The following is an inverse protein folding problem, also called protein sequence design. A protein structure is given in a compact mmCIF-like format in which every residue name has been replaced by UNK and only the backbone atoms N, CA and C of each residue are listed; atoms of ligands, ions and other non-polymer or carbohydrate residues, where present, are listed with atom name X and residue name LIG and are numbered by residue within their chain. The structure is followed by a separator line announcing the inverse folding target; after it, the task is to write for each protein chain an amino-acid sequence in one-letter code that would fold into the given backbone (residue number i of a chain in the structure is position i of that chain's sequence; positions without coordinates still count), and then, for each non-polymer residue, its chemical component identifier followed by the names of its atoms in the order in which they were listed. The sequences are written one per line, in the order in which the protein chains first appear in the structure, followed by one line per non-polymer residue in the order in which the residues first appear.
data_IF_881678484729
#
_entry.id   IF_881678484729
#
_cell.length_a   1.000
_cell.length_b   1.000
_cell.length_c   1.000
_cell.angle_alpha   90.00
_cell.angle_beta   90.00
_cell.angle_gamma   90.00
#
_symmetry.space_group_name_H-M   'P 1'
#
loop_
_entity.id
_entity.type
_entity.pdbx_description
1 polymer ?
#
# COMPACT_ATOMS: atom_id res chain seq x y z
N UNK A 1 -7.94 92.30 33.42
CA UNK A 1 -6.79 92.21 32.82
C UNK A 1 -6.89 90.69 33.25
N UNK A 2 -7.69 89.70 32.50
CA UNK A 2 -7.80 88.41 32.69
C UNK A 2 -7.23 87.42 32.35
N UNK A 3 -6.80 86.44 33.25
CA UNK A 3 -5.90 84.96 32.07
C UNK A 3 -6.77 84.13 31.79
N UNK A 4 -6.32 83.60 31.03
CA UNK A 4 -6.87 82.95 29.74
C UNK A 4 -6.16 81.54 30.65
N UNK A 5 -7.62 80.27 30.30
CA UNK A 5 -7.65 79.31 31.22
C UNK A 5 -7.04 78.07 29.75
N UNK A 6 -6.18 77.40 29.70
CA UNK A 6 -5.63 76.37 29.00
C UNK A 6 -6.34 75.03 29.49
N UNK A 7 -7.17 74.77 28.65
CA UNK A 7 -7.66 73.08 28.87
C UNK A 7 -6.68 71.87 27.91
N UNK A 8 -6.20 71.01 29.03
CA UNK A 8 -5.40 69.80 28.66
C UNK A 8 -6.22 68.62 28.05
N UNK A 9 -6.79 68.22 26.89
CA UNK A 9 -7.10 67.48 26.71
C UNK A 9 -6.25 65.92 26.85
N UNK A 10 -6.20 65.16 27.77
CA UNK A 10 -5.56 63.84 27.83
C UNK A 10 -6.43 62.65 26.95
N UNK A 11 -5.79 62.51 25.91
CA UNK A 11 -6.34 61.35 25.26
C UNK A 11 -5.69 59.79 25.73
N UNK A 12 -6.98 58.97 26.12
CA UNK A 12 -6.77 57.45 26.77
C UNK A 12 -6.66 56.88 26.07
N UNK A 13 -5.37 56.57 25.25
CA UNK A 13 -5.50 55.44 24.37
C UNK A 13 -5.56 54.31 24.98
N UNK A 14 -6.61 53.53 24.70
CA UNK A 14 -7.25 52.18 25.33
C UNK A 14 -6.89 51.10 24.34
N UNK A 15 -5.19 50.57 24.70
CA UNK A 15 -4.70 49.83 24.41
C UNK A 15 -5.79 48.54 24.88
N UNK A 16 -6.23 47.88 23.59
CA UNK A 16 -7.30 46.75 24.00
C UNK A 16 -6.56 45.70 23.36
N UNK A 17 -5.95 45.07 24.61
CA UNK A 17 -5.07 43.46 24.59
C UNK A 17 -6.46 42.04 24.39
N UNK A 18 -6.17 42.52 23.00
CA UNK A 18 -6.61 40.94 22.74
C UNK A 18 -6.24 39.53 23.17
N UNK A 19 -6.84 39.06 23.95
CA UNK A 19 -6.39 37.48 24.18
C UNK A 19 -6.01 36.97 23.43
N UNK A 20 -4.30 36.42 22.68
CA UNK A 20 -3.91 35.65 21.97
C UNK A 20 -4.71 34.13 22.77
N UNK A 21 -5.69 33.52 22.07
CA UNK A 21 -6.04 32.29 22.65
C UNK A 21 -4.72 31.79 22.00
N UNK A 22 -4.22 31.03 22.86
CA UNK A 22 -3.37 29.70 22.82
C UNK A 22 -4.17 28.93 22.07
N UNK A 23 -4.08 28.57 20.64
CA UNK A 23 -4.52 27.60 20.26
C UNK A 23 -3.51 26.38 20.66
N UNK A 24 -4.35 25.97 21.92
CA UNK A 24 -3.47 24.63 22.73
C UNK A 24 -3.39 23.58 21.21
N UNK A 25 -2.56 23.16 20.66
CA UNK A 25 -1.75 22.46 20.05
C UNK A 25 -2.29 20.79 20.01
N UNK A 26 -3.20 20.81 19.49
CA UNK A 26 -4.00 19.61 19.86
C UNK A 26 -3.18 17.82 19.84
N UNK A 27 -2.98 17.58 20.66
CA UNK A 27 -2.00 15.99 20.95
C UNK A 27 -2.44 15.54 19.67
N UNK A 28 -1.78 15.10 19.15
CA UNK A 28 -1.84 14.05 17.94
C UNK A 28 -1.85 13.28 18.61
N UNK A 29 -3.25 12.26 17.66
CA UNK A 29 -3.82 10.91 18.17
C UNK A 29 -2.41 9.97 17.35
N UNK A 30 -2.07 8.82 18.17
CA UNK A 30 -1.15 7.72 18.06
C UNK A 30 -1.90 6.58 17.60
N UNK A 31 -1.42 6.34 16.52
CA UNK A 31 -1.80 4.61 15.49
C UNK A 31 -1.15 4.57 15.19
N UNK A 32 -1.30 2.55 15.09
CA UNK A 32 -0.05 2.00 14.62
C UNK A 32 -0.30 1.15 13.24
N UNK A 33 0.45 1.37 12.50
CA UNK A 33 -0.04 1.13 11.00
C UNK A 33 1.14 0.06 10.62
N UNK A 34 0.38 -1.41 10.86
CA UNK A 34 1.27 -2.40 10.02
C UNK A 34 1.33 -2.80 8.64
N UNK A 35 2.75 -2.49 7.80
CA UNK A 35 2.69 -2.80 6.55
C UNK A 35 3.68 -4.07 6.90
N UNK A 36 3.93 -4.51 5.31
CA UNK A 36 4.92 -5.91 4.65
C UNK A 36 6.09 -5.36 4.28
N UNK A 37 6.56 -4.23 3.84
CA UNK A 37 8.16 -3.70 3.24
C UNK A 37 8.10 -2.61 2.64
N UNK A 38 9.09 -1.93 2.57
CA UNK A 38 8.86 -0.65 2.15
C UNK A 38 9.43 -0.83 0.56
N UNK A 39 8.05 -0.98 -0.62
CA UNK A 39 7.71 -0.80 -1.83
C UNK A 39 7.07 0.13 -2.61
N UNK A 40 7.06 0.58 -3.50
CA UNK A 40 6.47 1.49 -4.49
C UNK A 40 5.14 1.32 -4.03
N UNK A 41 4.41 -0.19 -4.14
CA UNK A 41 2.95 0.49 -3.50
C UNK A 41 2.51 1.11 -2.50
N UNK A 42 3.85 1.11 -1.53
CA UNK A 42 3.39 1.99 -0.23
C UNK A 42 3.91 2.92 -0.62
N UNK A 43 3.65 3.78 -1.44
CA UNK A 43 4.61 5.03 -1.80
C UNK A 43 3.56 6.50 -1.35
N UNK A 44 1.80 6.17 -1.38
CA UNK A 44 0.98 7.05 -0.78
C UNK A 44 1.01 7.21 0.70
N UNK A 45 1.52 6.22 1.66
CA UNK A 45 2.17 6.27 3.14
C UNK A 45 3.25 7.15 2.86
N UNK A 46 3.98 6.48 2.69
CA UNK A 46 5.68 7.28 2.66
C UNK A 46 5.35 8.75 2.13
N UNK A 47 4.47 9.15 1.33
CA UNK A 47 4.54 10.35 0.95
C UNK A 47 3.46 11.05 2.23
N UNK A 48 2.55 10.42 2.76
CA UNK A 48 1.55 11.14 4.00
C UNK A 48 2.55 11.37 5.53
N UNK A 49 3.26 10.25 5.57
CA UNK A 49 3.99 10.89 6.86
C UNK A 49 5.29 11.88 6.42
N UNK A 50 5.93 11.98 5.21
CA UNK A 50 6.63 12.95 4.74
C UNK A 50 6.13 14.34 4.44
N UNK A 51 5.00 14.34 3.83
CA UNK A 51 3.98 15.68 3.63
C UNK A 51 3.20 16.33 4.88
N UNK A 52 3.24 15.38 5.85
CA UNK A 52 2.46 15.77 6.86
C UNK A 52 0.88 16.18 6.92
N UNK A 53 0.22 14.65 6.05
CA UNK A 53 -0.78 14.96 5.76
C UNK A 53 -1.42 14.19 6.94
N UNK A 54 -1.00 12.84 7.47
CA UNK A 54 -1.51 12.21 8.65
C UNK A 54 -1.30 13.27 9.68
N UNK A 55 -0.31 14.36 10.24
CA UNK A 55 -0.52 15.10 11.11
C UNK A 55 -1.62 16.61 10.80
N UNK A 56 -1.79 16.78 9.78
CA UNK A 56 -2.90 17.72 9.27
C UNK A 56 -4.13 17.23 9.93
N UNK A 57 -4.14 15.79 9.72
CA UNK A 57 -5.54 15.13 10.13
C UNK A 57 -5.43 14.83 11.78
N UNK A 58 -4.54 15.43 12.71
CA UNK A 58 -4.37 15.77 13.80
C UNK A 58 -3.83 13.78 14.47
N UNK A 59 -3.12 13.67 13.35
CA UNK A 59 -2.40 11.30 13.17
C UNK A 59 -1.40 11.89 13.65
N UNK A 60 -0.22 10.90 14.42
CA UNK A 60 0.52 10.92 14.55
C UNK A 60 1.16 9.26 14.22
N UNK A 61 1.80 8.77 13.01
CA UNK A 61 1.41 7.42 13.00
C UNK A 61 2.86 6.93 12.65
N UNK A 62 2.44 5.38 13.25
CA UNK A 62 3.43 4.40 13.60
C UNK A 62 3.41 3.47 12.38
N UNK A 63 4.70 3.58 11.73
CA UNK A 63 4.88 2.11 10.66
C UNK A 63 5.18 1.43 10.97
N UNK A 64 4.63 -0.15 10.91
CA UNK A 64 5.42 -1.47 12.00
C UNK A 64 5.95 -1.86 10.50
N UNK A 65 6.87 -2.18 9.96
CA UNK A 65 7.57 -3.87 9.12
C UNK A 65 7.37 -4.91 9.13
N UNK A 66 6.21 -5.87 9.26
CA UNK A 66 6.33 -6.91 9.67
C UNK A 66 7.01 -8.03 8.62
N UNK A 67 7.52 -8.21 7.17
CA UNK A 67 7.60 -8.75 6.27
C UNK A 67 6.88 -9.99 6.01
N UNK A 68 5.75 -10.15 6.48
CA UNK A 68 4.95 -10.88 5.57
C UNK A 68 3.20 -10.04 5.98
N UNK A 69 2.53 -10.73 4.90
CA UNK A 69 1.10 -10.51 5.03
C UNK A 69 0.06 -10.94 5.90
N UNK A 70 0.39 -12.11 5.95
CA UNK A 70 -0.61 -13.02 6.96
C UNK A 70 -0.10 -12.78 8.28
N UNK A 71 1.08 -12.73 8.60
CA UNK A 71 1.31 -11.67 10.16
C UNK A 71 0.68 -10.39 10.38
N UNK A 72 0.59 -9.92 9.49
CA UNK A 72 0.53 -8.63 9.41
C UNK A 72 -0.88 -8.18 9.87
N UNK A 73 -2.02 -9.30 9.15
CA UNK A 73 -3.27 -9.48 9.48
C UNK A 73 -3.90 -9.74 10.93
N UNK A 74 -2.94 -11.04 11.07
CA UNK A 74 -2.71 -11.49 12.37
C UNK A 74 -2.84 -10.77 13.31
N UNK A 75 -1.65 -9.63 13.43
CA UNK A 75 -1.71 -9.06 14.93
C UNK A 75 -2.63 -7.57 14.51
N UNK A 76 -3.15 -7.32 13.74
CA UNK A 76 -4.00 -6.23 13.22
C UNK A 76 -5.24 -6.79 13.97
N UNK A 77 -6.01 -8.22 13.26
CA UNK A 77 -7.03 -8.93 14.69
C UNK A 77 -6.53 -9.09 15.89
N UNK A 78 -5.29 -9.81 16.06
CA UNK A 78 -5.25 -9.21 17.69
C UNK A 78 -5.10 -8.06 18.54
N UNK A 79 -4.95 -7.13 17.84
CA UNK A 79 -5.33 -5.82 18.68
C UNK A 79 -3.80 -4.85 18.35
N UNK A 80 -2.66 -5.63 17.98
CA UNK A 80 -1.18 -5.25 18.43
C UNK A 80 -1.30 -3.76 16.49
N UNK A 81 -1.95 -3.86 16.22
CA UNK A 81 -2.25 -2.73 15.11
C UNK A 81 -3.61 -2.07 14.95
N UNK A 82 -3.95 -0.66 14.89
CA UNK A 82 -4.88 0.11 14.55
C UNK A 82 -5.53 -0.33 13.05
N UNK A 83 -4.55 -0.27 11.99
CA UNK A 83 -5.14 -0.11 10.91
C UNK A 83 -3.50 -0.76 10.48
N UNK A 84 -4.05 -1.74 8.89
CA UNK A 84 -2.69 -2.67 8.34
C UNK A 84 -3.75 -2.84 6.79
N UNK A 85 -1.78 -2.76 6.13
CA UNK A 85 -1.83 -3.05 4.92
C UNK A 85 -2.33 -4.36 4.22
N UNK A 86 -2.86 -5.05 3.67
CA UNK A 86 -3.46 -6.41 2.99
C UNK A 86 -3.34 -6.29 1.95
N UNK A 87 -2.93 -7.57 1.58
CA UNK A 87 -3.22 -8.12 -0.45
C UNK A 87 -4.82 -8.68 -0.01
N UNK A 88 -5.67 -8.36 -0.94
CA UNK A 88 -7.37 -8.49 -0.96
C UNK A 88 -7.50 -10.07 -0.85
N UNK A 89 -7.18 -10.91 -1.27
CA UNK A 89 -7.50 -12.21 -1.30
C UNK A 89 -7.08 -12.84 0.05
N UNK A 90 -5.73 -12.23 1.14
CA UNK A 90 -5.49 -12.22 2.58
C UNK A 90 -6.35 -11.61 2.93
N UNK A 91 -6.91 -10.67 3.39
CA UNK A 91 -7.76 -9.99 3.69
C UNK A 91 -9.41 -10.77 3.63
N UNK A 92 -9.43 -11.26 2.39
CA UNK A 92 -10.92 -11.80 2.32
C UNK A 92 -10.46 -13.14 3.29
N UNK A 93 -9.78 -14.11 2.76
CA UNK A 93 -9.46 -15.37 3.87
C UNK A 93 -9.24 -15.07 5.57
N UNK A 94 -8.87 -14.42 6.39
CA UNK A 94 -9.03 -13.43 7.24
C UNK A 94 -10.69 -13.74 7.85
N UNK A 95 -11.23 -12.69 7.18
CA UNK A 95 -12.85 -12.29 7.64
C UNK A 95 -13.20 -13.53 7.24
N UNK A 96 -13.28 -14.20 5.63
CA UNK A 96 -14.16 -15.60 6.11
C UNK A 96 -14.44 -16.39 6.69
N UNK A 97 -12.59 -16.56 7.24
CA UNK A 97 -12.40 -17.62 8.70
C UNK A 97 -12.40 -16.62 10.33
N UNK A 98 -13.36 -16.09 10.11
CA UNK A 98 -13.95 -15.48 11.46
C UNK A 98 -13.26 -13.77 11.86
N UNK A 99 -11.49 -13.55 11.19
CA UNK A 99 -11.28 -12.68 11.87
C UNK A 99 -11.71 -11.44 11.77
N UNK A 100 -11.71 -10.78 12.74
CA UNK A 100 -12.11 -9.49 13.32
C UNK A 100 -11.68 -8.37 13.01
N UNK A 101 -11.85 -8.33 11.10
CA UNK A 101 -11.21 -7.33 9.99
C UNK A 101 -12.68 -6.63 9.56
N UNK A 102 -12.11 -5.93 8.49
CA UNK A 102 -13.02 -5.30 7.75
C UNK A 102 -12.06 -3.81 6.93
N UNK A 103 -12.11 -4.41 5.61
CA UNK A 103 -11.54 -3.59 4.27
C UNK A 103 -12.30 -2.16 4.49
N UNK A 104 -11.65 -1.40 4.65
CA UNK A 104 -11.76 0.29 4.53
C UNK A 104 -12.01 1.53 3.77
N UNK A 105 -10.76 0.70 2.52
CA UNK A 105 -10.41 1.47 1.33
C UNK A 105 -9.07 0.54 0.66
N UNK A 106 -9.41 0.90 -0.92
CA UNK A 106 -8.77 0.30 -1.52
C UNK A 106 -7.67 1.54 -2.01
N UNK A 107 -5.98 1.00 -1.67
CA UNK A 107 -5.08 1.35 -2.51
C UNK A 107 -4.21 1.46 -3.52
N UNK A 108 -4.32 -0.03 -3.84
CA UNK A 108 -3.76 -0.44 -4.87
C UNK A 108 -4.31 -1.34 -5.78
N UNK A 109 -5.34 -1.02 -6.82
CA UNK A 109 -6.38 -1.95 -7.62
C UNK A 109 -5.99 -2.31 -9.09
N UNK A 110 -4.52 -2.99 -8.86
CA UNK A 110 -3.86 -3.08 -10.37
C UNK A 110 -2.40 -3.97 -9.66
N UNK A 111 -2.54 -5.07 -10.37
CA UNK A 111 -0.71 -5.40 -9.51
C UNK A 111 0.13 -5.42 -10.32
N UNK A 112 1.13 -4.34 -9.32
CA UNK A 112 2.55 -4.20 -9.83
C UNK A 112 3.58 -4.87 -9.44
N UNK A 113 3.51 -6.29 -10.84
CA UNK A 113 3.94 -7.45 -10.45
C UNK A 113 4.78 -7.98 -11.86
N UNK A 114 6.32 -8.23 -11.70
CA UNK A 114 7.11 -9.06 -12.71
C UNK A 114 7.64 -10.15 -12.41
N UNK A 115 7.52 -11.17 -12.63
CA UNK A 115 8.53 -12.24 -12.43
C UNK A 115 9.57 -11.72 -13.18
N UNK A 116 10.76 -11.65 -12.78
CA UNK A 116 12.76 -11.44 -13.05
C UNK A 116 12.92 -12.32 -12.75
N UNK A 117 14.12 -12.69 -14.05
CA UNK A 117 14.55 -14.29 -14.25
C UNK A 117 16.37 -13.78 -14.96
N UNK A 118 16.69 -15.01 -14.59
CA UNK A 118 18.06 -14.95 -14.79
C UNK A 118 18.40 -14.93 -16.34
N UNK A 119 19.43 -14.51 -16.69
CA UNK A 119 19.40 -14.05 -18.35
C UNK A 119 18.84 -14.96 -19.26
N UNK A 120 19.82 -16.38 -18.76
CA UNK A 120 19.13 -17.46 -19.99
C UNK A 120 18.06 -18.24 -19.96
N UNK A 121 17.01 -17.36 -18.93
CA UNK A 121 15.55 -17.84 -19.02
C UNK A 121 14.57 -17.09 -19.73
N UNK A 122 14.42 -17.39 -20.92
CA UNK A 122 13.65 -16.19 -22.03
C UNK A 122 12.27 -16.49 -22.21
N UNK A 123 11.72 -17.96 -22.10
CA UNK A 123 10.38 -18.21 -21.82
C UNK A 123 10.01 -19.14 -20.84
N UNK A 124 8.73 -19.19 -20.31
CA UNK A 124 8.09 -20.24 -19.71
C UNK A 124 8.66 -21.72 -19.92
N UNK A 125 9.28 -22.21 -21.26
CA UNK A 125 9.64 -23.22 -20.82
C UNK A 125 11.38 -23.83 -20.83
N UNK A 126 11.62 -22.50 -20.45
CA UNK A 126 12.85 -22.40 -19.76
C UNK A 126 13.31 -22.30 -17.95
N UNK A 127 11.72 -22.39 -17.52
CA UNK A 127 11.32 -22.85 -16.45
C UNK A 127 11.35 -23.89 -15.82
N UNK A 128 11.23 -25.04 -16.81
CA UNK A 128 11.33 -26.59 -16.60
C UNK A 128 12.50 -27.01 -15.85
N UNK A 129 12.32 -27.39 -14.33
CA UNK A 129 13.39 -27.72 -13.66
C UNK A 129 14.25 -26.50 -12.91
N UNK A 130 13.55 -25.67 -13.34
CA UNK A 130 14.38 -24.42 -12.55
C UNK A 130 13.76 -24.23 -11.20
N UNK A 131 14.11 -23.14 -10.48
CA UNK A 131 13.89 -22.85 -8.87
C UNK A 131 13.04 -21.09 -9.35
N UNK A 132 11.96 -20.63 -8.65
CA UNK A 132 11.63 -19.72 -8.51
C UNK A 132 11.42 -18.94 -6.83
N UNK A 133 11.46 -18.32 -6.78
CA UNK A 133 10.90 -17.98 -5.70
C UNK A 133 9.47 -16.61 -5.74
N UNK A 134 8.57 -17.05 -4.50
CA UNK A 134 7.57 -16.63 -4.68
C UNK A 134 6.84 -16.05 -3.42
N UNK A 135 5.76 -15.41 -3.23
CA UNK A 135 5.21 -14.86 -1.53
C UNK A 135 4.76 -15.76 -0.49
N UNK A 136 4.11 -16.73 -1.45
CA UNK A 136 3.42 -18.13 -0.09
C UNK A 136 2.53 -18.74 -0.88
N UNK A 137 2.70 -20.17 -1.18
CA UNK A 137 1.81 -20.59 -2.10
C UNK A 137 0.16 -20.49 -2.47
N UNK A 138 -0.20 -20.34 -1.43
CA UNK A 138 -2.10 -19.80 -1.80
C UNK A 138 -2.33 -18.41 -1.82
N UNK A 139 -1.10 -17.51 -2.65
CA UNK A 139 -1.36 -16.11 -2.43
C UNK A 139 -1.69 -16.06 -4.05
N UNK A 140 -2.48 -14.84 -4.39
CA UNK A 140 -3.08 -15.12 -5.93
C UNK A 140 -1.75 -14.65 -6.91
N UNK A 141 -1.07 -13.50 -6.49
CA UNK A 141 -0.32 -13.57 -7.34
C UNK A 141 0.91 -15.47 -7.56
N UNK A 142 1.07 -16.07 -6.88
CA UNK A 142 0.84 -17.24 -7.28
C UNK A 142 0.36 -18.27 -7.95
N UNK A 143 -0.37 -17.97 -7.96
CA UNK A 143 -2.17 -18.68 -8.42
C UNK A 143 -2.01 -18.07 -9.61
N UNK A 144 -1.97 -16.81 -9.79
CA UNK A 144 -1.80 -16.49 -11.43
C UNK A 144 -0.51 -16.71 -12.14
N UNK A 145 0.60 -17.19 -11.26
CA UNK A 145 1.98 -17.55 -12.11
C UNK A 145 1.55 -19.06 -12.92
N UNK A 146 0.63 -19.65 -11.65
CA UNK A 146 0.66 -20.54 -12.25
C UNK A 146 -0.29 -20.88 -13.38
N UNK A 147 -1.57 -20.36 -13.57
CA UNK A 147 -2.15 -20.08 -14.50
C UNK A 147 -1.36 -20.16 -15.86
N UNK A 148 -0.59 -18.63 -15.76
CA UNK A 148 -0.17 -18.36 -16.66
C UNK A 148 1.25 -19.50 -17.29
N UNK A 149 1.85 -20.34 -16.33
CA UNK A 149 2.34 -21.45 -16.54
C UNK A 149 1.96 -23.00 -17.62
N UNK A 150 0.37 -22.84 -17.09
CA UNK A 150 -0.41 -23.48 -17.54
C UNK A 150 -1.02 -23.15 -19.04
N UNK A 151 -1.34 -21.94 -19.57
CA UNK A 151 -1.42 -21.52 -20.52
C UNK A 151 -0.50 -21.44 -21.83
N UNK A 152 0.60 -21.57 -21.16
CA UNK A 152 2.03 -22.39 -21.90
C UNK A 152 2.80 -23.24 -22.05
N UNK A 153 1.74 -24.21 -21.34
CA UNK A 153 2.05 -25.52 -21.44
C UNK A 153 2.76 -25.74 -20.65
N UNK A 154 3.15 -25.49 -19.44
CA UNK A 154 3.91 -25.70 -18.90
C UNK A 154 2.79 -26.27 -17.57
N UNK A 155 3.49 -27.66 -16.96
CA UNK A 155 2.99 -27.96 -15.50
C UNK A 155 3.14 -26.85 -14.45
N UNK A 156 3.14 -26.46 -13.39
CA UNK A 156 3.19 -25.74 -12.12
C UNK A 156 4.52 -26.78 -11.21
N UNK A 157 3.78 -27.99 -10.91
CA UNK A 157 4.92 -29.00 -10.57
C UNK A 157 5.90 -28.77 -11.24
N UNK A 158 6.51 -28.55 -12.53
CA UNK A 158 7.62 -28.63 -13.23
C UNK A 158 8.63 -27.96 -12.81
N UNK A 159 8.58 -26.85 -11.68
CA UNK A 159 8.88 -25.65 -11.80
C UNK A 159 9.39 -25.80 -10.01
N UNK A 160 10.10 -26.05 -9.54
CA UNK A 160 10.56 -26.02 -8.01
C UNK A 160 10.17 -24.42 -7.32
N UNK A 161 8.84 -24.22 -6.70
CA UNK A 161 8.63 -22.87 -5.75
C UNK A 161 8.68 -22.97 -4.78
N UNK A 162 9.68 -22.02 -4.23
CA UNK A 162 9.88 -21.73 -2.75
C UNK A 162 9.60 -20.27 -2.81
N UNK A 163 9.16 -20.09 -1.04
CA UNK A 163 8.60 -18.68 -0.75
C UNK A 163 9.34 -17.54 -0.23
N UNK A 164 8.81 -16.45 0.50
CA UNK A 164 9.21 -15.91 1.22
C UNK A 164 8.39 -14.44 0.91
N UNK A 165 7.97 -14.03 1.94
CA UNK A 165 7.12 -12.52 2.06
C UNK A 165 7.48 -11.58 1.36
N UNK A 166 8.60 -11.04 1.77
CA UNK A 166 9.43 -9.76 1.42
C UNK A 166 10.04 -9.42 0.21
N UNK A 167 9.58 -8.66 -0.55
CA UNK A 167 9.90 -8.31 -2.21
C UNK A 167 11.59 -8.63 -2.42
N UNK A 168 12.04 -7.09 -1.52
CA UNK A 168 13.73 -7.20 -1.23
C UNK A 168 14.12 -8.86 -0.78
N UNK A 169 13.51 -9.70 0.15
CA UNK A 169 14.23 -10.92 0.32
C UNK A 169 14.21 -11.85 -1.19
N UNK A 170 12.96 -11.83 -1.97
CA UNK A 170 13.27 -12.40 -3.09
C UNK A 170 14.09 -12.05 -4.04
N UNK A 171 14.67 -10.07 -4.37
CA UNK A 171 15.41 -10.40 -4.86
C UNK A 171 16.89 -10.32 -4.41
N UNK A 172 16.89 -10.29 -3.17
CA UNK A 172 18.44 -11.11 -2.67
C UNK A 172 18.66 -12.10 -3.05
N UNK A 173 17.57 -13.65 -3.06
CA UNK A 173 17.28 -14.92 -3.57
C UNK A 173 17.83 -14.92 -5.12
N UNK A 174 17.27 -14.19 -5.61
CA UNK A 174 17.85 -14.33 -7.31
C UNK A 174 19.16 -13.46 -7.35
N UNK A 175 19.56 -12.72 -6.98
CA UNK A 175 20.88 -12.09 -7.04
C UNK A 175 21.68 -12.78 -6.29
N UNK A 176 21.85 -13.71 -5.53
CA UNK A 176 22.49 -15.09 -5.00
C UNK A 176 22.99 -15.92 -5.82
N UNK A 177 21.93 -16.00 -7.07
CA UNK A 177 21.90 -17.22 -7.69
C UNK A 177 21.34 -18.34 -6.72
N UNK A 178 20.50 -18.18 -5.92
CA UNK A 178 19.93 -19.77 -5.34
C UNK A 178 18.11 -19.72 -6.19
N UNK A 179 17.92 -18.83 -6.83
CA UNK A 179 17.08 -18.97 -7.61
C UNK A 179 16.89 -18.59 -9.13
N UNK A 180 16.08 -19.28 -10.08
CA UNK A 180 16.77 -18.65 -10.97
C UNK A 180 15.27 -17.64 -12.19
N UNK A 181 14.34 -17.33 -11.15
CA UNK A 181 13.41 -16.21 -11.38
C UNK A 181 12.82 -16.08 -9.68
N UNK A 182 11.78 -14.70 -9.86
CA UNK A 182 11.52 -14.36 -9.29
C UNK A 182 10.47 -13.06 -9.27
N UNK A 183 9.61 -13.46 -8.02
CA UNK A 183 8.30 -12.28 -8.40
C UNK A 183 8.64 -11.03 -7.62
N UNK A 184 8.64 -9.86 -8.23
CA UNK A 184 9.39 -8.89 -7.86
C UNK A 184 8.17 -7.94 -8.26
N UNK A 185 8.05 -6.85 -7.13
CA UNK A 185 7.25 -5.41 -7.75
C UNK A 185 8.71 -4.31 -7.32
N UNK A 186 7.71 -2.89 -8.30
CA UNK A 186 8.70 -1.78 -8.09
C UNK A 186 9.06 -1.44 -6.66
N UNK A 187 10.36 -0.78 -6.27
CA UNK A 187 11.35 -0.67 -7.22
C UNK A 187 11.95 -1.91 -7.78
N UNK A 188 12.67 -2.72 -7.07
CA UNK A 188 13.15 -4.30 -7.34
C UNK A 188 12.92 -4.72 -8.01
N UNK A 189 11.90 -5.01 -9.37
CA UNK A 189 12.05 -5.92 -10.44
C UNK A 189 13.19 -4.74 -11.44
N UNK A 190 12.90 -3.43 -11.19
CA UNK A 190 13.84 -2.65 -12.53
C UNK A 190 15.36 -2.52 -11.38
N UNK A 191 15.33 -2.83 -10.54
CA UNK A 191 16.77 -2.92 -9.97
C UNK A 191 17.14 -3.85 -10.31
N UNK A 192 16.58 -5.18 -10.38
CA UNK A 192 17.05 -6.66 -11.01
C UNK A 192 17.37 -6.45 -12.28
N UNK A 193 16.59 -5.83 -13.05
CA UNK A 193 16.74 -5.28 -14.56
C UNK A 193 18.40 -4.59 -14.91
N UNK A 194 18.57 -3.62 -14.14
CA UNK A 194 19.66 -2.70 -13.99
C UNK A 194 20.80 -3.83 -13.70
N UNK A 195 20.89 -5.36 -13.05
CA UNK A 195 21.91 -5.82 -12.77
C UNK A 195 22.12 -7.11 -13.79
N UNK A 196 21.75 -6.63 -14.96
CA UNK A 196 21.20 -8.10 -16.43
C UNK A 196 20.23 -8.70 -16.49
N UNK A 197 19.32 -9.32 -15.08
CA UNK A 197 17.83 -10.02 -15.11
C UNK A 197 16.93 -9.64 -15.65
N UNK A 198 16.17 -10.30 -16.34
CA UNK A 198 15.32 -10.24 -17.35
C UNK A 198 13.43 -10.23 -17.12
N UNK A 199 12.95 -9.48 -17.19
CA UNK A 199 11.53 -9.63 -16.94
C UNK A 199 10.70 -10.88 -18.15
N UNK A 200 10.27 -11.80 -17.41
CA UNK A 200 9.54 -12.80 -17.95
C UNK A 200 8.35 -12.45 -18.38
N UNK A 201 8.00 -12.44 -17.66
CA UNK A 201 6.28 -11.76 -18.07
C UNK A 201 5.68 -10.93 -16.68
N UNK A 202 5.15 -9.64 -17.26
CA UNK A 202 4.49 -8.78 -16.58
C UNK A 202 2.83 -10.08 -16.09
N UNK A 203 3.01 -9.68 -14.28
CA UNK A 203 1.93 -10.79 -13.28
C UNK A 203 0.77 -10.28 -13.89
N UNK A 204 0.42 -8.34 -13.67
CA UNK A 204 -0.67 -7.60 -13.84
C UNK A 204 -1.64 -7.73 -15.06
N UNK A 205 -0.50 -8.32 -16.25
CA UNK A 205 -1.48 -8.48 -16.94
C UNK A 205 -2.76 -9.97 -17.49
N UNK A 206 -1.92 -10.49 -16.43
CA UNK A 206 -2.61 -12.03 -16.33
C UNK A 206 -3.52 -11.80 -15.27
N UNK A 207 -3.82 -10.64 -14.36
CA UNK A 207 -4.36 -10.89 -13.10
C UNK A 207 -5.39 -9.61 -12.93
N UNK A 208 -6.07 -9.22 -14.03
CA UNK A 208 -6.63 -7.72 -14.10
C UNK A 208 -7.27 -7.40 -13.63
N UNK A 209 -8.26 -8.62 -13.44
CA UNK A 209 -9.23 -8.84 -12.12
C UNK A 209 -9.17 -8.62 -11.11
N UNK A 210 -7.68 -8.72 -10.55
CA UNK A 210 -7.59 -8.99 -9.08
C UNK A 210 -6.91 -7.31 -8.65
N UNK A 211 -7.20 -6.84 -7.32
CA UNK A 211 -6.20 -5.83 -7.05
C UNK A 211 -5.46 -5.80 -6.05
N UNK A 212 -4.57 -5.30 -5.74
CA UNK A 212 -3.28 -5.74 -5.19
C UNK A 212 -3.63 -5.36 -3.11
N UNK A 213 -3.51 -3.53 -3.11
CA UNK A 213 -3.87 -3.72 -1.73
C UNK A 213 -4.95 -2.97 -1.01
N UNK A 214 -5.50 -2.91 0.06
CA UNK A 214 -6.17 -2.58 0.69
C UNK A 214 -5.94 -2.40 2.14
N UNK A 215 -6.87 -1.18 2.56
CA UNK A 215 -6.38 -0.76 4.07
C UNK A 215 -7.32 -1.64 5.03
N UNK A 216 -6.95 -2.53 6.28
CA UNK A 216 -7.96 -3.09 7.36
C UNK A 216 -7.97 -2.64 8.22
N UNK A 217 -9.29 -2.46 9.05
CA UNK A 217 -9.27 -2.13 10.87
C UNK A 217 -10.44 -3.31 10.93
N UNK A 218 -9.93 -3.12 12.98
CA UNK A 218 -11.12 -3.79 13.41
C UNK A 218 -12.07 -3.15 13.72
N UNK A 219 -13.78 -3.74 13.29
CA UNK A 219 -14.62 -2.84 13.26
C UNK A 219 -14.90 -2.71 14.40
N UNK A 220 -14.16 -2.84 15.52
CA UNK A 220 -14.67 -2.45 17.31
C UNK A 220 -13.84 -1.02 17.23
N UNK A 221 -12.80 -1.29 16.92
CA UNK A 221 -11.44 -0.02 16.70
C UNK A 221 -12.10 1.30 15.37
N UNK A 222 -12.84 0.85 14.84
CA UNK A 222 -14.05 1.78 13.38
C UNK A 222 -15.13 3.17 14.35
N UNK A 223 -15.56 1.40 15.35
CA UNK A 223 -16.76 2.25 16.17
C UNK A 223 -16.26 3.11 17.23
N UNK A 224 -14.86 2.90 17.88
CA UNK A 224 -14.40 3.69 18.65
C UNK A 224 -13.65 5.15 18.51
N UNK A 225 -13.13 5.06 16.95
CA UNK A 225 -12.13 5.99 16.17
C UNK A 225 -12.47 6.54 14.83
N UNK A 226 -13.89 7.02 14.53
CA UNK A 226 -14.60 7.51 13.06
C UNK A 226 -14.04 7.95 12.58
N UNK A 227 -14.03 9.27 13.47
CA UNK A 227 -13.04 10.71 12.54
C UNK A 227 -11.41 10.40 12.25
N UNK A 228 -10.54 9.80 13.44
CA UNK A 228 -9.29 9.18 13.01
C UNK A 228 -9.29 8.15 12.06
N UNK A 229 -10.07 7.41 11.85
CA UNK A 229 -10.54 6.48 10.21
C UNK A 229 -10.48 7.17 9.00
N UNK A 230 -11.41 8.06 8.76
CA UNK A 230 -12.01 9.08 8.07
C UNK A 230 -10.30 10.19 8.10
N UNK A 231 -10.13 10.33 8.68
CA UNK A 231 -8.53 11.39 8.94
C UNK A 231 -7.37 10.60 8.21
N UNK A 232 -7.20 9.19 8.77
CA UNK A 232 -6.34 8.23 7.54
C UNK A 232 -6.66 8.07 6.51
N UNK A 233 -7.74 7.95 5.74
CA UNK A 233 -8.34 7.52 5.08
C UNK A 233 -8.00 9.12 3.76
N UNK A 234 -8.36 10.47 4.75
CA UNK A 234 -8.05 11.32 3.74
C UNK A 234 -6.91 11.49 3.32
N UNK A 235 -6.14 11.57 4.15
CA UNK A 235 -4.22 11.50 4.50
C UNK A 235 -3.67 10.81 3.17
N UNK A 236 -4.30 9.36 3.30
CA UNK A 236 -3.92 8.89 1.63
C UNK A 236 -4.22 9.00 0.98
N UNK A 237 -5.40 9.76 0.68
CA UNK A 237 -6.62 9.86 -0.85
C UNK A 237 -5.38 11.04 -1.27
N UNK A 238 -5.33 12.32 -0.08
CA UNK A 238 -4.37 13.60 -0.59
C UNK A 238 -2.90 13.04 -1.12
N UNK A 239 -2.04 12.23 -0.60
CA UNK A 239 -0.75 11.65 -0.89
C UNK A 239 -1.18 10.90 -2.08
N UNK A 240 -2.02 10.38 -3.07
CA UNK A 240 -2.39 9.61 -3.95
C UNK A 240 -2.38 11.21 -5.06
N UNK A 241 -3.49 11.51 -4.53
CA UNK A 241 -3.63 13.10 -5.28
C UNK A 241 -2.53 13.90 -5.75
N UNK A 242 -1.29 14.10 -4.19
CA UNK A 242 -0.13 14.68 -4.53
C UNK A 242 0.83 14.09 -5.64
N UNK A 243 0.87 12.80 -5.18
CA UNK A 243 1.83 11.83 -6.25
C UNK A 243 1.24 11.85 -8.00
N UNK A 244 -0.09 11.66 -8.15
CA UNK A 244 -0.44 12.41 -9.42
C UNK A 244 -0.21 13.77 -9.92
N UNK A 245 0.12 14.62 -9.34
CA UNK A 245 0.32 16.07 -9.84
C UNK A 245 1.97 15.73 -10.22
N UNK A 246 2.56 16.44 -11.84
CA UNK A 246 3.13 16.37 -12.29
C UNK A 246 4.31 17.41 -11.47
N UNK A 247 3.93 18.29 -10.71
CA UNK A 247 4.82 19.54 -10.25
C UNK A 247 5.53 18.86 -9.19
N UNK A 248 4.73 17.24 -8.50
CA UNK A 248 5.87 16.84 -7.58
C UNK A 248 6.57 15.78 -7.68
N UNK A 249 6.66 15.71 -9.23
CA UNK A 249 7.71 14.60 -9.78
C UNK A 249 8.88 14.40 -9.08
N UNK A 250 9.57 15.59 -8.99
CA UNK A 250 11.01 15.49 -8.12
C UNK A 250 10.92 14.94 -6.98
N UNK A 251 10.48 15.67 -6.01
CA UNK A 251 10.43 15.18 -4.58
C UNK A 251 9.45 13.86 -4.41
N UNK A 252 8.59 13.55 -5.22
CA UNK A 252 8.05 12.23 -5.00
C UNK A 252 9.21 11.44 -5.22
N UNK A 253 9.96 11.33 -6.28
CA UNK A 253 11.02 9.96 -6.91
C UNK A 253 12.00 10.57 -5.27
N UNK A 254 12.68 11.43 -4.69
CA UNK A 254 13.25 12.13 -3.54
C UNK A 254 12.93 10.63 -2.58
N UNK A 255 11.59 11.13 -2.24
CA UNK A 255 10.78 10.15 -1.11
C UNK A 255 10.89 8.85 -1.42
N UNK A 256 10.90 8.44 -2.55
CA UNK A 256 10.85 6.54 -2.79
C UNK A 256 12.03 6.24 -3.14
N UNK A 257 13.14 6.87 -3.42
CA UNK A 257 14.01 7.05 -3.68
C UNK A 257 15.15 6.76 -1.93
N UNK A 258 14.50 7.64 -1.02
CA UNK A 258 15.10 7.53 0.31
C UNK A 258 14.29 6.14 1.15
N UNK A 259 13.04 5.99 1.14
CA UNK A 259 13.01 5.51 1.76
C UNK A 259 13.08 3.78 1.34
N UNK A 260 12.97 3.43 0.41
CA UNK A 260 13.37 2.08 -0.87
C UNK A 260 15.24 1.82 -0.38
N UNK A 261 15.67 3.06 -0.36
CA UNK A 261 17.51 2.74 -0.12
C UNK A 261 17.93 2.40 -1.74
N UNK A 262 16.64 3.09 -2.26
CA UNK A 262 17.31 2.66 -3.98
C UNK A 262 18.00 3.72 -4.82
N UNK A 263 18.63 3.80 -5.88
CA UNK A 263 19.11 4.43 -6.75
C UNK A 263 17.87 5.65 -7.31
N UNK A 264 18.31 6.90 -7.00
CA UNK A 264 17.30 7.75 -7.89
C UNK A 264 17.13 7.72 -9.53
N UNK A 265 17.60 7.14 -9.89
CA UNK A 265 17.29 6.81 -11.71
C UNK A 265 16.13 5.41 -11.42
N UNK A 266 16.26 4.45 -10.46
CA UNK A 266 15.32 3.38 -10.43
C UNK A 266 14.07 4.10 -9.78
N UNK A 267 14.26 4.81 -8.71
CA UNK A 267 13.00 5.52 -8.44
C UNK A 267 12.05 6.38 -9.34
N UNK A 268 13.02 7.05 -10.12
CA UNK A 268 12.35 7.75 -11.44
C UNK A 268 11.56 6.99 -12.66
N UNK A 269 11.96 6.08 -12.97
CA UNK A 269 12.11 4.83 -13.61
C UNK A 269 10.76 4.40 -12.95
N UNK A 270 10.80 4.08 -12.25
CA UNK A 270 9.45 3.79 -10.98
C UNK A 270 8.04 4.38 -11.31
N UNK A 271 8.73 5.84 -10.91
CA UNK A 271 7.10 6.89 -11.41
C UNK A 271 7.39 7.07 -12.76
N UNK A 272 7.68 7.01 -13.47
CA UNK A 272 7.20 6.69 -14.63
C UNK A 272 6.15 5.79 -15.38
N UNK A 273 6.43 4.39 -14.49
CA UNK A 273 5.52 3.30 -15.46
C UNK A 273 4.24 3.58 -13.83
N UNK A 274 4.62 4.05 -12.75
CA UNK A 274 3.19 4.03 -11.31
C UNK A 274 2.55 5.48 -12.16
N UNK A 275 3.15 6.40 -12.81
CA UNK A 275 2.31 7.60 -12.76
C UNK A 275 1.83 7.28 -14.33
N UNK A 276 2.70 7.30 -15.13
CA UNK A 276 2.49 7.23 -16.49
C UNK A 276 2.17 6.43 -17.29
N UNK A 277 2.39 4.85 -16.41
CA UNK A 277 1.63 3.97 -17.42
C UNK A 277 0.63 2.90 -16.50
N UNK A 278 0.62 2.35 -15.63
CA UNK A 278 0.00 1.40 -15.06
C UNK A 278 -1.22 2.12 -13.91
N UNK A 279 -0.97 3.20 -13.94
CA UNK A 279 -1.72 4.18 -12.61
C UNK A 279 -2.41 3.00 -11.42
N UNK A 280 -1.81 2.65 -10.48
CA UNK A 280 -2.61 1.36 -9.98
C UNK A 280 -3.39 2.31 -8.37
N UNK A 281 -3.03 3.35 -7.97
CA UNK A 281 -3.37 3.69 -6.93
C UNK A 281 -4.65 4.27 -7.12
N UNK A 282 -5.66 4.17 -6.30
CA UNK A 282 -6.98 4.43 -6.22
C UNK A 282 -7.41 5.87 -5.57
N UNK A 283 -7.19 7.09 -6.46
CA UNK A 283 -7.41 8.12 -5.97
C UNK A 283 -8.43 8.23 -4.60
N UNK A 284 -9.41 7.93 -4.38
CA UNK A 284 -10.55 8.10 -3.67
C UNK A 284 -10.75 7.05 -2.86
N UNK A 285 -10.04 6.01 -2.63
CA UNK A 285 -9.37 5.06 -1.78
C UNK A 285 -10.49 3.77 -2.23
N UNK A 286 -11.39 3.84 -3.21
CA UNK A 286 -12.56 3.31 -3.61
C UNK A 286 -12.16 1.79 -4.13
N UNK A 287 -12.69 0.77 -3.66
CA UNK A 287 -12.23 -0.61 -4.24
C UNK A 287 -13.85 -1.13 -4.58
N UNK A 288 -13.07 -1.18 -5.65
CA UNK A 288 -14.34 -1.77 -7.19
C UNK A 288 -14.84 -3.11 -6.97
N UNK A 289 -16.01 -3.50 -6.82
CA UNK A 289 -16.88 -4.30 -6.75
C UNK A 289 -16.29 -5.86 -7.24
N UNK A 290 -16.29 -5.72 -8.82
CA UNK A 290 -15.31 -6.55 -8.98
C UNK A 290 -14.24 -7.51 -8.68
N UNK A 291 -13.30 -6.74 -8.19
CA UNK A 291 -12.36 -7.05 -7.20
C UNK A 291 -12.62 -8.00 -6.20
N UNK A 292 -13.78 -7.92 -5.18
CA UNK A 292 -13.93 -8.37 -4.70
C UNK A 292 -14.77 -9.86 -4.84
N UNK A 293 -15.38 -9.45 -5.83
CA UNK A 293 -16.14 -10.74 -6.59
C UNK A 293 -15.35 -11.42 -7.20
N UNK A 294 -14.39 -10.82 -8.02
CA UNK A 294 -13.65 -12.16 -8.52
C UNK A 294 -12.45 -12.50 -7.32
N UNK A 295 -12.19 -12.21 -6.54
CA UNK A 295 -11.19 -12.52 -4.93
C UNK A 295 -11.85 -13.85 -4.66
N UNK A 296 -13.34 -13.38 -4.16
CA UNK A 296 -14.16 -14.62 -3.56
C UNK A 296 -14.53 -15.41 -4.26
N UNK A 297 -15.19 -15.47 -5.82
CA UNK A 297 -15.39 -16.23 -6.35
C UNK A 297 -13.95 -17.16 -6.17
N UNK A 298 -12.62 -17.10 -6.44
CA UNK A 298 -11.18 -17.51 -6.86
C UNK A 298 -10.86 -18.32 -5.39
N UNK A 299 -10.87 -17.64 -4.55
CA UNK A 299 -10.85 -18.30 -2.88
C UNK A 299 -12.11 -19.28 -3.07
N UNK A 300 -13.37 -19.35 -3.52
CA UNK A 300 -14.43 -20.46 -3.20
C UNK A 300 -13.99 -21.47 -4.39
N UNK A 301 -13.52 -21.22 -5.38
CA UNK A 301 -13.04 -22.17 -6.24
C UNK A 301 -11.69 -23.03 -5.96
N UNK A 302 -11.01 -22.63 -5.04
CA UNK A 302 -9.66 -23.09 -4.52
C UNK A 302 -10.06 -23.87 -3.08
N UNK A 303 -11.30 -23.86 -2.83
CA UNK A 303 -11.47 -24.15 -1.73
C UNK A 303 -10.75 -23.63 0.10
N UNK A 304 -10.57 -22.34 -0.73
CA UNK A 304 -10.15 -21.50 0.73
C UNK A 304 -11.33 -21.34 1.69
N UNK A 305 -12.60 -20.85 1.26
CA UNK A 305 -13.10 -19.68 1.79
C UNK A 305 -14.76 -20.88 1.33
N UNK A 306 -15.92 -20.51 1.93
CA UNK A 306 -17.13 -21.08 1.75
C UNK A 306 -18.25 -20.16 0.57
N UNK A 307 -18.43 -21.31 -0.19
CA UNK A 307 -19.73 -20.61 -1.02
C UNK A 307 -20.58 -19.51 -0.04
N UNK A 308 -20.80 -19.59 0.66
CA UNK A 308 -22.13 -18.53 1.15
C UNK A 308 -21.48 -17.17 1.87
N UNK A 309 -20.59 -17.02 1.33
CA UNK A 309 -19.83 -15.65 1.55
C UNK A 309 -20.38 -14.80 0.85
N UNK A 310 -21.05 -14.03 1.58
CA UNK A 310 -21.62 -12.75 0.64
C UNK A 310 -20.67 -11.62 0.93
N UNK A 311 -20.03 -10.81 -0.27
CA UNK A 311 -19.26 -9.34 -0.53
C UNK A 311 -19.42 -9.09 0.42
N UNK A 312 -20.39 -8.33 0.52
CA UNK A 312 -20.34 -7.23 1.51
C UNK A 312 -20.19 -6.97 3.08
N UNK A 313 -19.87 -8.40 3.88
CA UNK A 313 -19.31 -8.87 4.82
C UNK A 313 -17.42 -8.04 4.98
N UNK A 314 -17.19 -7.88 3.64
CA UNK A 314 -15.65 -7.22 3.77
C UNK A 314 -15.00 -6.58 3.49
N UNK A 315 -16.52 -5.14 3.57
CA UNK A 315 -16.07 -4.31 2.85
C UNK A 315 -17.03 -3.42 3.87
N UNK A 316 -15.93 -1.83 4.03
CA UNK A 316 -16.87 -0.88 4.67
C UNK A 316 -16.56 0.17 4.38
N UNK A 317 -16.71 0.80 3.13
CA UNK A 317 -16.61 2.76 2.69
C UNK A 317 -17.41 3.35 3.16
N UNK A 318 -17.76 3.35 4.59
CA UNK A 318 -18.78 4.78 4.72
C UNK A 318 -17.72 5.36 5.74
N UNK A 319 -16.54 5.27 5.73
CA UNK A 319 -14.79 6.36 6.59
C UNK A 319 -14.29 6.50 5.12
N UNK A 320 -14.50 6.31 3.77
CA UNK A 320 -13.96 7.28 2.68
C UNK A 320 -14.64 8.74 2.33
N UNK A 321 -13.00 9.44 1.87
CA UNK A 321 -13.33 10.53 1.43
C UNK A 321 -14.61 10.78 0.59
N UNK A 322 -15.41 11.88 1.22
CA UNK A 322 -16.64 12.13 0.48
C UNK A 322 -16.35 13.36 -0.80
#
# INVERSE_FOLDING_TARGET
MTPTRLAAILLLCGMIIAPLADAEAQALKKISDGQVSKTAPNWPNFIAVDKGFFRREGIELETVYVGNVANTVQQLVAGSFDVASSTFDTAVRAIANGGNAVMIGGVVTKYPYSIMAAANVTSAADMKGKRIILPFPQDLLTIVWNRWLTEKGIRPEDVEQTYTGATPNRLAALVSGAVHAALLTQPFDFRAEAQGYRKLVDIGAFGKEYGFLTVLARPQWLRENPDTARGYLRAMAAAVDWLYDPANRAEAVEILARETKLDPAIAMQTYNYYVGDLQPFSRKLVIPDEIIRSTVKTLIELGDIKPDAATAKYVDLGYLPR
#
